data_IF_516895037827
#
_entry.id   IF_516895037827
#
_cell.length_a   1.000
_cell.length_b   1.000
_cell.length_c   1.000
_cell.angle_alpha   90.00
_cell.angle_beta   90.00
_cell.angle_gamma   90.00
#
_symmetry.space_group_name_H-M   'P 1'
#
loop_
_entity.id
_entity.type
_entity.pdbx_description
1 polymer ?
#
# COMPACT_ATOMS: atom_id res chain seq x y z
N UNK A 1 -14.53 6.42 20.99
CA UNK A 1 -14.79 7.14 20.29
C UNK A 1 -14.25 6.93 18.80
N UNK A 2 -15.04 6.21 17.24
CA UNK A 2 -14.91 5.90 16.33
C UNK A 2 -13.95 6.80 15.43
N UNK A 3 -12.85 6.49 14.82
CA UNK A 3 -12.50 7.46 13.73
C UNK A 3 -12.77 7.10 12.69
N UNK A 4 -13.03 7.68 11.22
CA UNK A 4 -12.99 7.17 10.31
C UNK A 4 -11.86 8.47 9.17
N UNK A 5 -11.20 7.42 9.02
CA UNK A 5 -10.39 8.04 7.31
C UNK A 5 -10.77 8.02 6.19
N UNK A 6 -11.37 9.41 5.29
CA UNK A 6 -11.78 9.12 4.18
C UNK A 6 -10.29 9.19 3.08
N UNK A 7 -10.45 8.21 2.45
CA UNK A 7 -9.88 7.49 1.66
C UNK A 7 -10.32 8.25 -0.08
N UNK A 8 -8.96 8.44 -1.11
CA UNK A 8 -9.78 9.48 -1.82
C UNK A 8 -10.22 7.97 -2.47
N UNK A 9 -9.72 6.84 -2.38
CA UNK A 9 -10.26 6.10 -3.87
C UNK A 9 -10.66 4.54 -3.07
N UNK A 10 -11.42 3.76 -3.53
CA UNK A 10 -12.21 2.08 -3.26
C UNK A 10 -10.65 1.52 -3.01
N UNK A 11 -10.13 0.73 -1.85
CA UNK A 11 -8.68 -0.13 -2.21
C UNK A 11 -8.89 -1.06 -2.99
N UNK A 12 -8.09 -2.05 -3.59
CA UNK A 12 -8.16 -3.07 -4.02
C UNK A 12 -7.54 -4.00 -3.32
N UNK A 13 -6.46 -3.60 -2.61
CA UNK A 13 -5.87 -4.97 -1.70
C UNK A 13 -5.15 -4.28 -0.68
N UNK A 14 -4.77 -4.81 0.47
CA UNK A 14 -4.23 -4.63 1.92
C UNK A 14 -3.20 -5.58 2.80
N UNK A 15 -1.96 -5.28 3.20
CA UNK A 15 -1.17 -5.83 3.33
C UNK A 15 -0.53 -5.53 4.90
N UNK A 16 -0.67 -6.51 5.66
CA UNK A 16 -0.18 -5.94 6.91
C UNK A 16 1.43 -6.18 6.75
N UNK A 17 2.47 -5.35 7.29
CA UNK A 17 3.88 -5.36 6.61
C UNK A 17 4.96 -5.56 8.14
N UNK A 18 4.10 -5.02 9.36
CA UNK A 18 4.49 -5.02 10.80
C UNK A 18 3.22 -4.43 11.83
N UNK A 19 3.76 -5.12 12.53
CA UNK A 19 2.33 -4.58 13.75
C UNK A 19 1.98 -3.33 13.76
N UNK A 20 2.15 -2.13 13.00
CA UNK A 20 2.04 -1.12 13.00
C UNK A 20 1.53 -0.46 12.34
N UNK A 21 1.59 -0.98 10.99
CA UNK A 21 1.67 -0.90 9.42
C UNK A 21 0.66 -2.02 8.28
N UNK A 22 -0.21 -1.62 7.95
CA UNK A 22 -0.73 -2.20 6.83
C UNK A 22 -0.49 -0.95 5.94
N UNK A 23 -0.04 -1.31 4.36
CA UNK A 23 0.21 -0.81 2.65
C UNK A 23 -1.17 -1.70 2.25
N UNK A 24 -1.91 -0.53 1.91
CA UNK A 24 -3.12 -0.57 0.32
C UNK A 24 -2.56 -0.18 -0.84
N UNK A 25 -3.58 -0.61 -1.62
CA UNK A 25 -3.08 -0.19 -3.37
C UNK A 25 -4.81 0.37 -3.61
N UNK A 26 -4.81 1.51 -4.19
CA UNK A 26 -6.07 1.69 -5.21
C UNK A 26 -5.77 1.33 -6.87
N UNK A 27 -6.70 0.70 -7.60
CA UNK A 27 -6.90 0.64 -8.85
C UNK A 27 -6.74 2.61 -9.65
N UNK A 28 -7.43 2.95 -9.02
CA UNK A 28 -7.58 4.55 -9.59
C UNK A 28 -6.48 5.74 -8.74
N UNK A 29 -5.99 5.08 -7.85
CA UNK A 29 -4.67 5.82 -7.39
C UNK A 29 -3.46 6.02 -7.34
N UNK A 30 -2.87 7.39 -7.72
CA UNK A 30 -0.73 7.20 -7.74
C UNK A 30 -0.24 6.72 -6.88
N UNK A 31 -0.59 6.37 -5.56
CA UNK A 31 0.12 6.40 -3.88
C UNK A 31 -0.43 4.91 -3.97
N UNK A 32 0.58 4.26 -3.29
CA UNK A 32 0.45 3.26 -2.10
C UNK A 32 -0.05 3.97 -0.82
N UNK A 33 -0.77 3.34 0.29
CA UNK A 33 -1.56 4.29 1.29
C UNK A 33 -0.72 3.57 2.71
N UNK A 34 -0.25 4.23 3.39
CA UNK A 34 0.57 3.45 5.02
C UNK A 34 -0.61 3.99 5.38
N UNK A 35 -1.52 2.80 6.28
CA UNK A 35 -2.12 2.64 7.28
C UNK A 35 -1.92 2.36 8.52
N UNK A 36 -1.42 3.73 9.66
CA UNK A 36 -0.90 3.89 10.91
C UNK A 36 -1.71 3.29 11.82
N UNK A 37 -1.99 1.83 12.17
CA UNK A 37 -2.88 1.51 13.33
C UNK A 37 -2.31 1.89 14.69
N UNK A 38 -1.32 2.43 14.67
CA UNK A 38 -1.15 2.75 16.15
C UNK A 38 -1.31 4.64 16.61
N UNK A 39 -1.36 4.99 15.11
CA UNK A 39 -1.92 6.49 15.54
C UNK A 39 -3.27 6.43 14.86
N UNK A 40 -3.73 5.93 14.29
CA UNK A 40 -5.38 5.52 12.95
C UNK A 40 -5.21 6.92 11.98
N UNK A 41 -4.16 6.84 11.36
CA UNK A 41 -3.60 7.74 10.18
C UNK A 41 -3.62 6.73 8.71
N UNK A 42 -4.30 7.41 7.80
CA UNK A 42 -4.17 7.02 6.65
C UNK A 42 -3.36 8.16 5.83
N UNK A 43 -2.44 7.74 4.58
CA UNK A 43 -1.36 8.90 4.66
C UNK A 43 -0.86 7.83 2.97
N UNK A 44 -0.36 9.04 1.87
CA UNK A 44 0.36 8.37 1.03
C UNK A 44 1.61 7.73 1.22
N UNK A 45 2.22 6.80 1.05
CA UNK A 45 3.24 6.16 1.69
C UNK A 45 4.46 6.48 0.40
N UNK A 46 3.81 6.26 -0.80
CA UNK A 46 4.63 6.00 -2.48
C UNK A 46 4.38 6.21 -3.22
N UNK A 47 4.85 7.26 -4.52
CA UNK A 47 3.85 7.32 -5.79
C UNK A 47 4.08 6.03 -6.17
N UNK A 48 2.86 5.80 -7.54
CA UNK A 48 2.68 4.54 -8.04
C UNK A 48 2.10 4.98 -9.46
N UNK A 49 2.46 3.77 -10.28
CA UNK A 49 1.34 3.71 -11.56
C UNK A 49 -0.05 3.55 -11.07
N UNK A 50 -1.39 4.20 -11.50
CA UNK A 50 -2.32 3.66 -11.50
C UNK A 50 -2.48 2.39 -12.06
N UNK A 51 -3.69 1.55 -11.35
CA UNK A 51 -3.94 -0.23 -11.95
C UNK A 51 -3.27 -1.08 -11.22
N UNK A 52 -2.67 -0.86 -9.49
CA UNK A 52 -2.55 -1.64 -8.85
C UNK A 52 -3.61 -1.94 -7.92
N UNK A 53 -3.44 -3.71 -8.09
CA UNK A 53 -4.70 -4.86 -8.01
C UNK A 53 -4.78 -5.84 -7.04
N UNK A 54 -3.37 -5.98 -6.74
CA UNK A 54 -3.10 -7.04 -5.50
C UNK A 54 -1.18 -6.74 -5.29
N UNK A 55 -1.38 -6.68 -3.75
CA UNK A 55 -0.03 -6.80 -2.89
C UNK A 55 0.16 -8.09 -2.33
N UNK A 56 1.48 -8.50 -2.25
CA UNK A 56 1.71 -9.37 -1.47
C UNK A 56 3.59 -9.08 -0.53
N UNK A 57 3.78 -9.51 0.48
CA UNK A 57 4.89 -9.13 1.07
C UNK A 57 5.60 -10.05 1.76
N UNK A 58 6.80 -9.94 1.28
CA UNK A 58 8.04 -11.52 1.83
C UNK A 58 8.40 -10.26 3.04
N UNK A 59 8.78 -11.00 4.54
CA UNK A 59 8.58 -9.86 5.46
C UNK A 59 10.46 -10.42 5.62
N UNK A 60 10.73 -11.33 4.92
CA UNK A 60 12.42 -12.17 4.72
C UNK A 60 13.26 -11.17 4.48
N UNK A 61 12.85 -10.73 3.15
CA UNK A 61 13.45 -9.92 2.18
C UNK A 61 13.04 -7.92 2.22
N UNK A 62 12.03 -8.12 3.34
CA UNK A 62 11.41 -6.86 3.47
C UNK A 62 11.30 -6.32 2.40
N UNK A 63 10.71 -7.19 1.56
CA UNK A 63 9.94 -6.88 -0.49
C UNK A 63 8.45 -6.75 -0.24
N UNK A 64 8.20 -5.64 -0.55
CA UNK A 64 6.64 -5.62 -1.22
C UNK A 64 6.44 -5.64 -2.46
N UNK A 65 5.95 -7.03 -2.99
CA UNK A 65 5.59 -6.61 -4.21
C UNK A 65 3.92 -6.82 -4.77
N UNK A 66 3.88 -5.84 -5.94
CA UNK A 66 2.73 -5.27 -5.91
C UNK A 66 2.51 -5.47 -7.82
N UNK A 67 1.23 -6.24 -7.96
CA UNK A 67 0.32 -6.06 -9.66
C UNK A 67 0.06 -4.95 -9.73
N UNK A 68 -0.05 -4.37 -11.11
CA UNK A 68 -0.25 -3.87 -11.61
C UNK A 68 -0.49 -4.19 -12.98
N UNK A 69 -2.27 -4.38 -13.12
CA UNK A 69 -3.23 -5.08 -14.15
C UNK A 69 -3.53 -4.22 -15.41
N UNK A 70 -3.09 -3.00 -15.13
CA UNK A 70 -3.45 -1.89 -16.60
C UNK A 70 -1.69 -2.10 -17.55
N UNK A 71 -0.87 -1.77 -16.27
CA UNK A 71 0.43 -2.29 -17.26
C UNK A 71 0.59 -3.35 -17.70
N UNK A 72 -0.07 -4.50 -16.78
CA UNK A 72 1.02 -5.68 -17.09
C UNK A 72 2.46 -6.05 -16.69
N UNK A 73 2.70 -5.39 -15.15
CA UNK A 73 3.59 -5.33 -14.80
C UNK A 73 3.69 -5.73 -13.56
N UNK A 74 4.77 -6.73 -12.57
CA UNK A 74 4.82 -6.88 -11.26
C UNK A 74 5.95 -5.86 -10.53
N UNK A 75 6.00 -4.67 -9.49
CA UNK A 75 6.61 -4.43 -8.40
C UNK A 75 7.39 -4.91 -7.82
N UNK A 76 8.60 -4.65 -7.65
CA UNK A 76 9.32 -5.15 -6.49
C UNK A 76 10.04 -3.90 -5.40
N UNK A 77 9.68 -3.76 -4.23
CA UNK A 77 9.65 -2.27 -3.47
C UNK A 77 10.18 -2.95 -2.47
N UNK A 78 11.10 -2.65 -1.82
CA UNK A 78 11.77 -2.29 -0.93
C UNK A 78 11.20 -1.35 0.10
N UNK A 79 10.70 -2.26 1.31
CA UNK A 79 10.03 -1.47 2.18
C UNK A 79 11.14 -0.42 3.08
N UNK A 80 12.27 -1.00 3.12
CA UNK A 80 13.33 0.21 4.20
C UNK A 80 13.87 0.75 3.30
N UNK A 81 13.86 1.17 2.33
CA UNK A 81 14.24 2.21 1.60
C UNK A 81 13.32 3.55 1.06
N UNK A 82 12.58 4.12 2.48
CA UNK A 82 11.48 5.02 1.96
C UNK A 82 12.74 6.05 0.98
N UNK A 83 12.32 6.42 -0.15
CA UNK A 83 12.32 7.61 -0.91
C UNK A 83 11.42 9.01 -0.35
#
# INVERSE_FOLDING_TARGET
MLSSVDLKHPLTDLIQINKDVIIATSKEGESLIEINLKHGTATDYMNVDKGLTSLTYDAASHTLIAANSQKNVVYFIDTEQKK
#
